data_IF_251247408981
#
_entry.id   IF_251247408981
#
_cell.length_a   1.000
_cell.length_b   1.000
_cell.length_c   1.000
_cell.angle_alpha   90.00
_cell.angle_beta   90.00
_cell.angle_gamma   90.00
#
_symmetry.space_group_name_H-M   'P 1'
#
loop_
_entity.id
_entity.type
_entity.pdbx_description
1 polymer ?
#
# COMPACT_ATOMS: atom_id res chain seq x y z
N UNK A 1 6.75 -34.00 71.48
CA UNK A 1 7.88 -34.11 70.37
C UNK A 1 6.98 -35.07 69.22
N UNK A 2 6.20 -35.94 69.22
CA UNK A 2 5.33 -36.16 68.10
C UNK A 2 4.31 -35.33 67.52
N UNK A 3 3.87 -35.17 68.59
CA UNK A 3 2.39 -33.57 68.32
C UNK A 3 3.00 -32.25 67.94
N UNK A 4 3.85 -31.62 68.45
CA UNK A 4 4.62 -30.41 67.73
C UNK A 4 5.17 -30.17 66.18
N UNK A 5 5.82 -31.54 66.19
CA UNK A 5 6.17 -31.37 64.68
C UNK A 5 5.20 -32.05 64.04
N UNK A 6 4.22 -32.80 63.66
CA UNK A 6 3.04 -32.70 63.37
C UNK A 6 2.15 -31.38 62.96
N UNK A 7 2.28 -30.58 64.20
CA UNK A 7 1.67 -28.98 64.10
C UNK A 7 2.38 -28.04 63.11
N UNK A 8 3.87 -28.18 62.98
CA UNK A 8 4.80 -27.62 62.27
C UNK A 8 4.53 -28.14 61.09
N UNK A 9 4.55 -29.22 60.58
CA UNK A 9 4.42 -29.61 59.28
C UNK A 9 2.72 -29.64 58.85
N UNK A 10 1.85 -29.34 59.69
CA UNK A 10 0.52 -28.63 59.58
C UNK A 10 0.43 -26.98 59.11
N UNK A 11 1.37 -26.48 59.62
CA UNK A 11 1.45 -25.09 59.50
C UNK A 11 2.16 -24.86 58.30
N UNK A 12 3.45 -25.56 57.74
CA UNK A 12 4.16 -25.28 56.20
C UNK A 12 3.32 -25.92 55.20
N UNK A 13 2.39 -26.97 55.60
CA UNK A 13 1.56 -27.05 54.27
C UNK A 13 0.65 -26.09 54.21
N UNK A 14 -0.23 -25.15 55.41
CA UNK A 14 -0.55 -24.12 55.18
C UNK A 14 -0.39 -22.75 54.55
N UNK A 15 0.88 -22.96 54.79
CA UNK A 15 1.57 -21.90 54.36
C UNK A 15 1.75 -21.98 52.59
N UNK A 16 2.17 -23.03 52.31
CA UNK A 16 2.53 -23.56 51.05
C UNK A 16 0.98 -23.28 50.28
N UNK A 17 0.13 -23.62 50.76
CA UNK A 17 -1.37 -23.77 49.83
C UNK A 17 -1.74 -22.35 50.01
N UNK A 18 -1.53 -21.56 50.80
CA UNK A 18 -1.99 -19.97 50.42
C UNK A 18 -0.65 -19.20 49.43
N UNK A 19 0.60 -19.89 49.48
CA UNK A 19 1.09 -19.18 48.39
C UNK A 19 0.75 -19.65 47.21
N UNK A 20 0.23 -21.11 47.06
CA UNK A 20 0.28 -21.46 45.73
C UNK A 20 -1.07 -20.38 45.15
N UNK A 21 -2.42 -20.50 45.98
CA UNK A 21 -3.57 -19.44 45.61
C UNK A 21 -2.94 -18.26 45.77
N UNK A 22 -2.31 -17.60 46.01
CA UNK A 22 -1.87 -16.07 45.38
C UNK A 22 -1.05 -16.70 43.95
N UNK A 23 -0.43 -17.16 43.98
CA UNK A 23 0.65 -17.52 42.66
C UNK A 23 -0.72 -17.83 41.94
N UNK A 24 -1.69 -18.50 41.99
CA UNK A 24 -2.83 -18.99 41.38
C UNK A 24 -3.61 -17.72 40.62
N UNK A 25 -4.01 -17.00 41.76
CA UNK A 25 -4.35 -15.34 41.52
C UNK A 25 -3.75 -14.53 40.53
N UNK A 26 -2.41 -14.36 40.92
CA UNK A 26 -1.85 -13.67 40.12
C UNK A 26 -1.53 -14.30 38.57
N UNK A 27 -1.34 -15.88 38.56
CA UNK A 27 -1.33 -16.30 36.83
C UNK A 27 -2.62 -16.08 36.07
N UNK A 28 -3.97 -15.74 36.82
CA UNK A 28 -5.56 -15.29 36.03
C UNK A 28 -5.43 -13.81 36.08
N UNK A 29 -5.14 -13.11 36.91
CA UNK A 29 -4.84 -11.56 36.15
C UNK A 29 -4.31 -11.80 35.41
N UNK A 30 -3.11 -12.29 35.01
CA UNK A 30 -2.12 -11.97 33.58
C UNK A 30 -2.61 -12.75 32.70
N UNK A 31 -3.36 -13.61 32.72
CA UNK A 31 -4.30 -14.77 31.92
C UNK A 31 -5.22 -13.60 31.20
N UNK A 32 -6.12 -12.89 32.05
CA UNK A 32 -7.47 -12.41 31.56
C UNK A 32 -6.50 -10.95 30.92
N UNK A 33 -5.73 -10.29 31.37
CA UNK A 33 -5.05 -8.63 31.01
C UNK A 33 -4.36 -9.61 29.51
N UNK A 34 -3.90 -11.01 29.62
CA UNK A 34 -3.14 -11.36 28.18
C UNK A 34 -4.36 -11.50 26.67
N UNK A 35 -5.32 -12.06 27.40
CA UNK A 35 -6.66 -11.73 26.78
C UNK A 35 -7.31 -10.75 26.28
N UNK A 36 -7.22 -9.51 27.06
CA UNK A 36 -7.54 -8.67 26.99
C UNK A 36 -6.85 -7.47 25.93
N UNK A 37 -5.47 -8.06 26.11
CA UNK A 37 -4.78 -7.41 24.63
C UNK A 37 -4.45 -8.08 23.36
N UNK A 38 -5.19 -9.65 23.78
CA UNK A 38 -5.21 -9.98 22.40
C UNK A 38 -6.68 -9.35 21.86
N UNK A 39 -7.52 -9.60 22.06
CA UNK A 39 -9.30 -9.11 22.17
C UNK A 39 -9.04 -7.61 21.10
N UNK A 40 -8.16 -6.70 22.03
CA UNK A 40 -8.02 -5.70 21.62
C UNK A 40 -7.02 -5.31 20.39
N UNK A 41 -5.99 -6.36 19.78
CA UNK A 41 -5.27 -6.77 18.68
C UNK A 41 -6.21 -6.91 17.31
N UNK A 42 -6.51 -8.23 17.80
CA UNK A 42 -8.10 -9.05 16.85
C UNK A 42 -8.76 -7.37 16.15
N UNK A 43 -9.12 -6.90 16.89
CA UNK A 43 -9.79 -5.86 16.56
C UNK A 43 -8.92 -4.99 15.70
N UNK A 44 -7.88 -4.67 16.36
CA UNK A 44 -7.41 -3.50 15.20
C UNK A 44 -7.18 -4.50 14.14
N UNK A 45 -6.37 -4.90 14.23
CA UNK A 45 -6.34 -6.38 12.62
C UNK A 45 -7.53 -6.09 11.72
N UNK A 46 -8.86 -6.80 12.23
CA UNK A 46 -10.20 -6.63 11.10
C UNK A 46 -10.03 -5.08 10.97
N UNK A 47 -9.79 -4.30 11.64
CA UNK A 47 -10.06 -2.88 11.12
C UNK A 47 -9.20 -2.40 9.95
N UNK A 48 -7.77 -3.03 10.38
CA UNK A 48 -6.74 -2.27 9.11
C UNK A 48 -6.57 -3.27 7.61
N UNK A 49 -7.62 -4.99 7.78
CA UNK A 49 -7.82 -5.40 6.89
C UNK A 49 -9.43 -5.16 6.13
N UNK A 50 -9.96 -4.76 6.63
CA UNK A 50 -11.28 -3.96 5.73
C UNK A 50 -11.01 -2.38 5.56
N UNK A 51 -10.02 -1.83 6.04
CA UNK A 51 -9.37 -0.41 5.43
C UNK A 51 -8.61 -0.67 4.11
N UNK A 52 -7.63 -1.83 3.94
CA UNK A 52 -6.92 -2.22 3.31
C UNK A 52 -7.80 -3.00 2.14
N UNK A 53 -8.62 -3.54 1.93
CA UNK A 53 -9.43 -3.97 1.34
C UNK A 53 -10.30 -2.75 0.45
N UNK A 54 -10.72 -2.32 0.80
CA UNK A 54 -11.61 -1.25 0.21
C UNK A 54 -10.53 -0.36 -0.68
N UNK A 55 -9.21 0.36 0.32
CA UNK A 55 -7.98 1.19 -0.45
C UNK A 55 -7.68 -0.09 -1.92
N UNK A 56 -7.23 -1.21 -1.63
CA UNK A 56 -6.82 -1.91 -3.17
C UNK A 56 -8.70 -2.00 -3.93
N UNK A 57 -9.47 -1.81 -3.47
CA UNK A 57 -10.62 -1.77 -4.74
C UNK A 57 -10.45 -0.66 -5.05
N UNK A 58 -10.53 0.75 -4.07
CA UNK A 58 -10.42 2.30 -4.95
C UNK A 58 -9.25 2.23 -6.04
N UNK A 59 -8.40 1.44 -5.80
CA UNK A 59 -7.18 1.72 -6.86
C UNK A 59 -7.08 0.83 -7.44
N UNK A 60 -8.12 -0.82 -8.06
CA UNK A 60 -8.29 -1.49 -9.04
C UNK A 60 -8.95 -0.46 -9.75
N UNK A 61 -9.99 0.31 -9.45
CA UNK A 61 -10.95 1.07 -10.00
C UNK A 61 -10.45 2.04 -10.47
N UNK A 62 -9.27 2.36 -10.25
CA UNK A 62 -8.59 3.52 -10.76
C UNK A 62 -9.12 5.02 -10.70
N UNK A 63 -9.49 4.82 -9.01
CA UNK A 63 -10.59 5.98 -8.52
C UNK A 63 -9.74 7.33 -8.25
N UNK A 64 -10.08 8.66 -9.00
CA UNK A 64 -9.19 10.06 -9.37
C UNK A 64 -8.57 9.76 -10.23
N UNK A 65 -8.63 8.77 -11.12
CA UNK A 65 -7.75 8.91 -12.66
C UNK A 65 -9.06 9.47 -13.47
N UNK A 66 -8.62 10.01 -14.48
CA UNK A 66 -9.63 10.57 -15.85
C UNK A 66 -10.38 9.06 -16.22
N UNK A 67 -11.83 9.04 -16.45
CA UNK A 67 -12.99 8.43 -16.98
C UNK A 67 -12.02 7.54 -18.02
N UNK A 68 -11.18 8.05 -19.37
CA UNK A 68 -10.50 7.14 -20.41
C UNK A 68 -9.58 6.57 -19.96
N UNK A 69 -8.52 6.84 -18.40
CA UNK A 69 -7.66 6.24 -18.08
C UNK A 69 -8.05 4.90 -17.42
N UNK A 70 -9.13 5.10 -16.97
CA UNK A 70 -10.21 4.61 -15.75
C UNK A 70 -10.29 3.02 -16.89
N UNK A 71 -11.00 3.76 -17.90
CA UNK A 71 -11.35 2.70 -18.99
C UNK A 71 -10.26 1.98 -19.69
N UNK A 72 -9.41 2.42 -20.11
CA UNK A 72 -7.74 1.94 -20.16
C UNK A 72 -7.64 0.75 -19.01
N UNK A 73 -7.45 1.00 -17.71
CA UNK A 73 -7.00 0.22 -16.87
C UNK A 73 -7.36 -0.40 -16.59
N UNK A 74 -9.00 -0.62 -16.80
CA UNK A 74 -10.17 -1.73 -16.81
C UNK A 74 -10.32 -2.56 -18.38
N UNK A 75 -9.26 -2.43 -19.22
CA UNK A 75 -9.24 -2.82 -20.22
C UNK A 75 -10.15 -3.12 -21.17
N UNK A 76 -10.93 -1.22 -21.38
CA UNK A 76 -11.35 -1.07 -22.26
C UNK A 76 -13.29 -2.58 -22.40
N UNK A 77 -12.90 -2.49 -23.96
CA UNK A 77 -14.87 -3.26 -24.11
C UNK A 77 -14.05 -4.92 -24.03
N UNK A 78 -12.95 -5.17 -24.26
CA UNK A 78 -12.14 -6.34 -24.18
C UNK A 78 -10.96 -6.68 -23.47
N UNK A 79 -11.06 -6.83 -21.70
CA UNK A 79 -10.28 -6.86 -21.04
C UNK A 79 -9.37 -8.06 -20.92
N UNK A 80 -9.56 -9.10 -21.96
CA UNK A 80 -8.96 -9.98 -22.16
C UNK A 80 -7.77 -9.81 -23.21
N UNK A 81 -8.10 -9.05 -24.08
CA UNK A 81 -6.73 -8.17 -25.46
C UNK A 81 -6.28 -7.07 -24.90
N UNK A 82 -7.09 -6.18 -23.98
CA UNK A 82 -6.38 -4.96 -23.72
C UNK A 82 -5.35 -5.04 -22.28
N UNK A 83 -6.11 -5.69 -21.39
CA UNK A 83 -5.19 -5.44 -20.15
C UNK A 83 -3.63 -5.89 -20.20
N UNK A 84 -3.34 -6.92 -20.58
CA UNK A 84 -1.60 -7.44 -21.30
C UNK A 84 -1.27 -6.38 -22.10
N UNK A 85 -1.56 -5.55 -22.70
CA UNK A 85 -0.93 -4.78 -23.31
C UNK A 85 -0.49 -2.87 -21.97
N UNK A 86 -1.74 -3.50 -20.93
CA UNK A 86 -1.56 -2.05 -19.91
C UNK A 86 -0.72 -2.23 -18.53
N UNK A 87 0.81 -1.56 -18.39
CA UNK A 87 1.50 -2.38 -17.21
C UNK A 87 0.78 -1.32 -16.05
N UNK A 88 -0.12 -0.41 -16.09
CA UNK A 88 -0.86 -0.12 -15.13
C UNK A 88 -1.08 1.42 -14.87
N UNK A 89 -1.43 1.74 -14.13
CA UNK A 89 -0.98 3.71 -13.68
C UNK A 89 0.23 3.70 -13.83
N UNK A 90 0.93 5.50 -13.74
CA UNK A 90 2.16 5.67 -13.26
C UNK A 90 2.48 6.14 -12.44
N UNK A 91 1.32 6.60 -11.63
CA UNK A 91 1.60 6.43 -10.07
C UNK A 91 1.60 5.82 -9.42
N UNK A 92 0.87 4.47 -9.69
CA UNK A 92 1.36 3.15 -9.03
C UNK A 92 3.04 2.51 -9.50
N UNK A 93 3.44 3.24 -10.04
CA UNK A 93 4.76 2.54 -10.65
C UNK A 93 5.76 3.42 -10.20
N UNK A 94 5.42 4.74 -9.35
CA UNK A 94 6.34 6.18 -8.24
C UNK A 94 6.67 6.08 -7.70
N UNK A 95 7.82 5.68 -7.09
CA UNK A 95 7.63 6.06 -5.45
C UNK A 95 8.75 7.38 -4.94
N UNK A 96 8.29 8.25 -4.31
CA UNK A 96 8.88 9.31 -3.89
C UNK A 96 8.63 9.46 -2.52
N UNK A 97 9.86 9.80 -2.42
CA UNK A 97 10.12 10.22 -0.48
C UNK A 97 8.91 11.39 -0.55
N UNK A 98 8.56 10.98 0.92
CA UNK A 98 7.15 11.93 1.13
C UNK A 98 7.40 13.56 1.16
N UNK A 99 8.75 13.88 1.66
CA UNK A 99 9.30 15.40 0.99
C UNK A 99 9.39 16.17 -0.09
N UNK A 100 9.35 14.99 -1.19
CA UNK A 100 8.91 15.98 -2.11
C UNK A 100 7.30 15.34 -3.06
N UNK A 101 6.59 14.88 -2.36
CA UNK A 101 5.71 14.35 -3.44
C UNK A 101 4.88 15.51 -3.67
N UNK A 102 4.68 16.33 -3.46
CA UNK A 102 3.81 17.62 -3.89
C UNK A 102 4.28 18.13 -4.79
N UNK A 103 5.90 18.31 -4.43
CA UNK A 103 6.50 18.73 -5.69
C UNK A 103 6.29 18.06 -7.27
N UNK A 104 6.66 17.08 -7.03
CA UNK A 104 6.58 15.69 -8.31
C UNK A 104 5.04 15.82 -8.48
N UNK A 105 4.13 15.75 -7.67
CA UNK A 105 2.42 15.61 -7.87
C UNK A 105 2.17 17.34 -9.26
N UNK A 106 3.10 17.97 -8.37
CA UNK A 106 2.17 19.58 -9.20
C UNK A 106 3.75 19.59 -10.16
N UNK A 107 4.69 19.01 -10.14
CA UNK A 107 5.25 18.70 -11.73
C UNK A 107 4.89 17.98 -12.39
N UNK A 108 4.17 17.11 -12.70
CA UNK A 108 3.69 16.10 -13.25
C UNK A 108 2.20 16.53 -13.89
N UNK A 109 1.25 17.37 -13.04
CA UNK A 109 0.13 17.96 -12.88
C UNK A 109 -0.98 16.89 -13.60
N UNK A 110 -1.37 17.45 -14.99
CA UNK A 110 -2.19 16.51 -15.77
C UNK A 110 -1.90 15.45 -16.26
N UNK A 111 -0.06 14.50 -16.42
CA UNK A 111 0.23 13.51 -16.50
C UNK A 111 0.30 12.55 -15.66
N UNK A 112 -0.13 13.02 -14.27
CA UNK A 112 -0.52 12.24 -13.13
C UNK A 112 -1.58 11.06 -13.28
N UNK A 113 -2.36 11.12 -14.38
CA UNK A 113 -3.36 10.20 -14.90
C UNK A 113 -2.82 9.38 -15.80
N UNK A 114 -1.60 8.84 -16.11
CA UNK A 114 -0.87 8.58 -17.23
C UNK A 114 -1.19 6.86 -17.00
N UNK A 115 -1.42 6.35 -18.28
CA UNK A 115 -1.33 5.18 -18.24
C UNK A 115 -0.26 4.37 -19.12
N UNK A 116 0.33 3.27 -18.35
CA UNK A 116 1.71 3.18 -18.76
C UNK A 116 1.52 1.51 -20.17
N UNK A 117 1.58 1.90 -21.23
CA UNK A 117 1.50 0.63 -21.91
C UNK A 117 2.67 -0.06 -22.25
N UNK A 118 3.02 -1.27 -22.42
CA UNK A 118 3.63 -2.26 -22.55
C UNK A 118 4.56 -1.73 -24.13
N UNK A 119 4.14 -1.37 -25.08
CA UNK A 119 4.56 -1.65 -26.35
C UNK A 119 3.68 -0.21 -27.17
N UNK A 120 3.79 -0.19 -28.62
CA UNK A 120 2.55 0.86 -29.58
C UNK A 120 1.77 0.06 -29.62
N UNK A 121 1.78 -1.64 -29.67
CA UNK A 121 1.08 -2.45 -30.69
C UNK A 121 -0.50 -2.30 -30.44
N UNK A 122 -1.02 -1.89 -29.21
CA UNK A 122 -2.53 -1.82 -29.26
C UNK A 122 -2.62 -0.30 -28.90
N UNK A 123 -1.89 0.99 -29.06
CA UNK A 123 -2.50 1.86 -28.92
C UNK A 123 -3.38 2.71 -29.98
N UNK A 124 -3.10 2.33 -31.05
CA UNK A 124 -3.83 2.90 -32.28
C UNK A 124 -5.47 2.08 -31.50
N UNK A 125 -5.66 1.17 -31.68
CA UNK A 125 -7.12 0.38 -31.08
C UNK A 125 -7.34 0.78 -29.61
N UNK A 126 -6.64 1.10 -28.83
CA UNK A 126 -7.26 1.89 -27.59
C UNK A 126 -7.67 2.62 -27.76
N UNK A 127 -6.99 3.71 -28.47
CA UNK A 127 -7.41 5.23 -28.87
C UNK A 127 -8.38 5.25 -29.94
N UNK A 128 -8.67 4.44 -31.04
CA UNK A 128 -10.22 3.84 -31.41
C UNK A 128 -11.38 3.58 -30.19
N UNK A 129 -10.93 2.60 -29.68
CA UNK A 129 -11.64 2.19 -28.76
C UNK A 129 -12.33 3.78 -27.51
N UNK A 130 -11.18 4.12 -27.06
CA UNK A 130 -12.09 5.34 -26.45
C UNK A 130 -12.76 6.76 -27.41
N UNK A 131 -12.45 6.70 -28.11
CA UNK A 131 -13.14 7.70 -29.38
C UNK A 131 -14.85 7.44 -29.58
N UNK A 132 -14.62 5.97 -30.40
CA UNK A 132 -15.89 5.62 -30.79
C UNK A 132 -17.20 5.04 -29.35
N UNK A 133 -16.22 4.88 -28.35
CA UNK A 133 -17.49 4.82 -27.74
C UNK A 133 -17.28 5.90 -26.20
N UNK A 134 -16.82 6.81 -27.05
CA UNK A 134 -17.02 8.05 -25.76
C UNK A 134 -16.44 7.74 -24.37
N UNK A 135 -15.49 7.19 -24.32
CA UNK A 135 -14.89 6.66 -22.83
C UNK A 135 -14.39 7.61 -22.37
N UNK A 136 -14.13 9.24 -22.64
CA UNK A 136 -13.41 10.11 -22.20
C UNK A 136 -12.18 10.22 -22.36
N UNK A 137 -11.32 10.99 -21.73
CA UNK A 137 -9.65 11.26 -22.60
C UNK A 137 -8.87 10.34 -21.29
N UNK A 138 -7.73 9.59 -22.38
CA UNK A 138 -6.23 8.95 -21.39
C UNK A 138 -5.47 9.39 -21.91
N UNK A 139 -4.46 9.51 -20.90
CA UNK A 139 -3.07 10.09 -21.31
C UNK A 139 -2.39 8.49 -21.11
N UNK A 140 -1.49 8.72 -22.48
CA UNK A 140 -0.74 7.14 -22.24
C UNK A 140 0.33 7.28 -22.59
N UNK A 141 1.16 7.16 -21.86
CA UNK A 141 2.83 6.49 -22.20
C UNK A 141 3.12 5.56 -22.67
N UNK A 142 3.82 5.41 -23.65
CA UNK A 142 4.49 4.35 -24.74
C UNK A 142 5.99 4.39 -24.74
N UNK A 143 6.13 3.13 -24.21
CA UNK A 143 7.98 2.88 -24.19
C UNK A 143 8.04 3.00 -26.16
N UNK A 144 9.46 3.80 -26.23
CA UNK A 144 9.70 4.07 -27.55
C UNK A 144 8.90 5.03 -28.46
N UNK A 145 7.91 5.36 -27.82
CA UNK A 145 7.52 6.44 -28.53
C UNK A 145 7.65 7.93 -28.73
N UNK A 146 8.82 8.46 -27.74
CA UNK A 146 9.28 9.28 -27.37
C UNK A 146 10.63 9.74 -27.55
N UNK A 147 11.77 10.54 -27.84
CA UNK A 147 12.41 10.84 -28.18
C UNK A 147 13.61 10.55 -26.88
N UNK A 148 14.64 9.47 -27.11
CA UNK A 148 15.54 9.27 -25.82
C UNK A 148 16.33 10.74 -25.51
N UNK A 149 16.12 11.61 -25.78
CA UNK A 149 16.67 13.07 -26.46
C UNK A 149 17.10 13.37 -24.67
N UNK A 150 16.30 13.36 -23.66
CA UNK A 150 16.48 13.57 -22.48
C UNK A 150 17.85 13.38 -21.82
N UNK A 151 18.20 12.50 -21.85
CA UNK A 151 19.96 12.48 -21.52
C UNK A 151 20.98 13.24 -22.02
N UNK A 152 20.58 14.28 -23.32
CA UNK A 152 21.16 14.92 -23.84
C UNK A 152 21.94 16.16 -23.35
N UNK A 153 21.13 16.96 -22.06
CA UNK A 153 21.86 18.53 -21.58
C UNK A 153 21.26 18.06 -20.49
N UNK A 154 21.70 17.38 -19.30
CA UNK A 154 21.51 17.39 -17.88
C UNK A 154 22.22 19.03 -17.66
N UNK A 155 22.30 19.89 -17.37
CA UNK A 155 23.21 21.18 -16.80
C UNK A 155 23.25 21.57 -15.72
N UNK A 156 23.75 22.28 -15.03
CA UNK A 156 24.05 22.63 -13.66
C UNK A 156 22.77 22.77 -13.12
N UNK A 157 22.53 22.56 -12.04
CA UNK A 157 20.89 22.86 -11.10
C UNK A 157 21.46 24.80 -11.41
N UNK A 158 19.80 25.46 -11.38
CA UNK A 158 19.75 26.66 -11.44
C UNK A 158 20.27 26.66 -9.95
N UNK A 159 20.03 28.52 -9.86
CA UNK A 159 20.85 28.89 -8.39
C UNK A 159 19.21 28.95 -7.44
N UNK A 160 18.85 28.56 -7.04
CA UNK A 160 18.00 27.94 -5.27
C UNK A 160 16.90 26.63 -6.11
N UNK A 161 17.35 26.08 -6.87
CA UNK A 161 17.22 24.61 -7.03
C UNK A 161 17.37 23.73 -6.55
N UNK A 162 16.58 22.95 -5.70
CA UNK A 162 16.84 21.67 -4.38
C UNK A 162 17.29 20.30 -5.45
N UNK A 163 16.70 19.99 -6.31
CA UNK A 163 17.41 18.83 -7.17
C UNK A 163 16.49 18.57 -8.36
N UNK A 164 16.79 17.87 -9.37
CA UNK A 164 16.25 17.14 -9.93
C UNK A 164 14.97 16.45 -10.06
N UNK A 165 13.59 16.42 -10.72
CA UNK A 165 12.59 15.39 -10.32
C UNK A 165 12.95 14.04 -10.69
N UNK A 166 13.71 13.92 -11.71
CA UNK A 166 14.29 12.36 -11.64
C UNK A 166 15.07 11.60 -10.74
N UNK A 167 15.48 12.60 -9.71
CA UNK A 167 16.66 12.16 -8.83
C UNK A 167 16.19 11.64 -7.69
N UNK A 168 14.93 12.32 -7.63
CA UNK A 168 14.04 12.16 -6.58
C UNK A 168 12.71 11.03 -6.47
N UNK A 169 12.36 10.29 -7.72
CA UNK A 169 11.73 9.27 -7.92
C UNK A 169 12.22 7.86 -8.14
N UNK A 170 12.14 7.03 -7.38
CA UNK A 170 12.24 5.34 -7.85
C UNK A 170 11.15 4.65 -8.47
N UNK A 171 11.82 4.37 -9.76
CA UNK A 171 10.52 3.29 -10.51
C UNK A 171 10.96 2.17 -10.79
N UNK A 172 10.35 1.13 -10.83
CA UNK A 172 10.95 -0.36 -11.08
C UNK A 172 11.28 -0.20 -12.55
N UNK A 173 12.34 -0.91 -13.04
CA UNK A 173 12.84 -1.61 -14.36
C UNK A 173 12.36 -1.88 -15.25
#
# INVERSE_FOLDING_TARGET
SVSEKEEKNIHVLLDRAREAEEQLEQDRQLLDGAEARLIAIERALAEKESRLEVLKQLNEEGEGLAQGSQAVLKGLDDPKRFQPAVLGALVARVDVDPKFSTAIEAALGRNLHTIVLQNSEMTAEIMAALTDRKLGQAALFVPGLGDSSAESKRKVLPEHAIAWATDTVDAPE
#
